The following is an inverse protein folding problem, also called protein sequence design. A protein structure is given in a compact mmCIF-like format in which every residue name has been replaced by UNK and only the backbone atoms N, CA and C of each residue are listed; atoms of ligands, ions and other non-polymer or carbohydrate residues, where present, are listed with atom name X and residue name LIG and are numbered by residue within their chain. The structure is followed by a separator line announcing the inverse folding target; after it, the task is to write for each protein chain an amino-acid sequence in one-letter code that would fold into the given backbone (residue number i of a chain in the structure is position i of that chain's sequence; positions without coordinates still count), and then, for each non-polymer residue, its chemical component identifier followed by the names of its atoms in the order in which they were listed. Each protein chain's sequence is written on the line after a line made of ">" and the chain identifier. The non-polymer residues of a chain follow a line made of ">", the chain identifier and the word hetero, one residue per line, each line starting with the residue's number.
data_IF_290594816936
#
_entry.id   IF_290594816936
#
_cell.length_a   1.000
_cell.length_b   1.000
_cell.length_c   1.000
_cell.angle_alpha   90.00
_cell.angle_beta   90.00
_cell.angle_gamma   90.00
#
_symmetry.space_group_name_H-M   'P 1'
#
loop_
_entity.id
_entity.type
_entity.pdbx_description
1 polymer ?
#
# COMPACT_ATOMS: atom_id res chain seq x y z
N UNK A 1 -26.33 -12.75 -24.45
CA UNK A 1 -26.27 -12.94 -23.12
C UNK A 1 -25.38 -12.25 -22.32
N UNK A 2 -25.72 -10.86 -22.03
CA UNK A 2 -24.64 -10.02 -21.04
C UNK A 2 -24.75 -10.34 -19.62
N UNK A 3 -23.96 -10.62 -19.21
CA UNK A 3 -23.48 -11.29 -17.77
C UNK A 3 -23.18 -9.92 -17.36
N UNK A 4 -24.13 -9.63 -16.39
CA UNK A 4 -24.03 -8.38 -15.88
C UNK A 4 -22.88 -8.65 -14.20
N UNK A 5 -21.70 -7.70 -14.81
CA UNK A 5 -20.68 -7.23 -13.96
C UNK A 5 -21.32 -6.80 -13.04
N UNK A 6 -20.93 -7.32 -11.98
CA UNK A 6 -21.50 -7.29 -10.48
C UNK A 6 -20.46 -6.10 -9.71
N UNK A 7 -20.86 -4.67 -9.67
CA UNK A 7 -19.67 -3.69 -8.99
C UNK A 7 -18.98 -4.68 -7.54
N UNK A 8 -17.53 -4.78 -7.89
CA UNK A 8 -16.88 -5.56 -6.70
C UNK A 8 -17.02 -4.10 -5.95
N UNK A 9 -17.95 -4.18 -4.90
CA UNK A 9 -17.82 -3.73 -3.34
C UNK A 9 -16.51 -4.22 -2.54
N UNK A 10 -15.46 -3.16 -3.07
CA UNK A 10 -14.17 -3.07 -1.92
C UNK A 10 -14.92 -3.32 -0.83
N UNK A 11 -14.71 -4.54 0.30
CA UNK A 11 -14.88 -4.74 1.54
C UNK A 11 -13.91 -3.60 2.26
N UNK A 12 -14.30 -2.46 2.48
CA UNK A 12 -13.89 -1.54 3.51
C UNK A 12 -14.17 -1.72 4.83
N UNK A 13 -13.20 -2.00 5.49
CA UNK A 13 -12.87 -2.45 6.72
C UNK A 13 -13.73 -1.17 7.48
N UNK A 14 -14.76 -1.69 8.20
CA UNK A 14 -15.78 -1.03 8.78
C UNK A 14 -14.42 -0.43 10.21
N UNK A 15 -13.97 0.84 9.97
CA UNK A 15 -12.80 1.21 11.07
C UNK A 15 -14.04 2.02 11.86
N UNK A 16 -14.67 1.35 12.96
CA UNK A 16 -15.57 1.31 13.86
C UNK A 16 -14.68 2.20 14.61
N UNK A 17 -14.29 3.67 14.80
CA UNK A 17 -13.72 4.12 16.24
C UNK A 17 -12.18 4.45 16.12
N UNK A 18 -12.02 4.53 14.58
CA UNK A 18 -10.46 5.20 15.15
C UNK A 18 -10.89 6.84 15.33
N UNK A 19 -11.57 7.60 16.16
CA UNK A 19 -11.74 8.65 16.86
C UNK A 19 -10.26 8.62 17.71
N UNK A 20 -9.46 8.01 16.77
CA UNK A 20 -7.97 8.00 17.30
C UNK A 20 -7.71 9.14 18.23
N UNK A 21 -7.41 9.10 19.42
CA UNK A 21 -6.45 10.55 20.28
C UNK A 21 -4.92 10.29 19.08
N UNK A 22 -4.78 11.26 18.97
CA UNK A 22 -3.47 11.81 18.88
C UNK A 22 -2.20 11.28 19.36
N UNK A 23 -1.75 10.09 19.37
CA UNK A 23 -0.68 10.11 20.18
C UNK A 23 0.01 11.58 20.76
N UNK A 24 -0.45 11.25 21.92
CA UNK A 24 0.18 12.44 22.68
C UNK A 24 1.59 12.29 22.88
N UNK A 25 2.45 13.28 22.08
CA UNK A 25 3.63 13.19 22.62
C UNK A 25 4.21 12.33 23.71
N UNK A 26 4.66 11.66 24.57
CA UNK A 26 5.35 11.28 25.68
C UNK A 26 5.61 12.63 26.31
N UNK A 27 5.36 13.14 27.28
CA UNK A 27 6.11 14.35 27.58
C UNK A 27 6.88 13.96 27.96
N UNK A 28 8.30 14.50 27.37
CA UNK A 28 9.42 14.61 27.16
C UNK A 28 9.85 15.86 26.61
N UNK A 29 9.24 16.56 25.47
CA UNK A 29 9.42 17.47 24.70
C UNK A 29 9.25 19.05 25.56
N UNK A 30 9.96 19.67 25.65
CA UNK A 30 10.03 21.46 25.49
C UNK A 30 8.45 21.68 25.74
N UNK A 31 7.88 22.36 26.51
CA UNK A 31 6.31 23.45 26.21
C UNK A 31 6.68 24.34 25.64
N UNK A 32 8.08 24.77 24.56
CA UNK A 32 8.09 25.88 23.69
C UNK A 32 7.85 25.82 22.76
N UNK A 33 7.35 24.70 22.13
CA UNK A 33 7.15 24.90 20.47
C UNK A 33 5.86 25.24 20.28
N UNK A 34 5.78 26.29 19.56
CA UNK A 34 4.77 27.22 18.56
C UNK A 34 3.86 26.11 17.94
N UNK A 35 2.74 26.47 17.68
CA UNK A 35 2.21 25.62 16.63
C UNK A 35 2.69 25.40 15.19
N UNK A 36 3.17 24.43 14.73
CA UNK A 36 4.01 24.40 13.56
C UNK A 36 3.44 24.99 12.55
N UNK A 37 3.69 26.20 11.57
CA UNK A 37 2.72 27.04 10.69
C UNK A 37 2.55 25.97 9.45
N UNK A 38 2.10 26.56 8.48
CA UNK A 38 1.24 26.15 7.46
C UNK A 38 2.79 25.12 6.93
N UNK A 39 2.12 23.94 6.41
CA UNK A 39 2.90 22.52 5.66
C UNK A 39 3.43 23.51 4.30
N UNK A 40 4.74 23.10 4.11
CA UNK A 40 5.17 24.04 2.91
C UNK A 40 5.37 22.39 1.70
N UNK A 41 5.46 22.90 0.34
CA UNK A 41 6.14 21.85 -0.38
C UNK A 41 7.39 21.07 -0.57
N UNK A 42 8.63 21.87 0.10
CA UNK A 42 9.41 21.62 0.55
C UNK A 42 9.73 20.46 1.95
N UNK A 43 8.74 20.72 2.65
CA UNK A 43 8.67 20.01 3.61
C UNK A 43 7.83 18.03 3.67
N UNK A 44 7.31 18.15 2.30
CA UNK A 44 6.62 17.24 1.88
C UNK A 44 7.75 16.47 0.97
N UNK A 45 8.25 17.28 0.00
CA UNK A 45 9.67 17.06 -0.22
C UNK A 45 10.86 15.57 -0.92
N UNK A 46 11.33 15.18 -1.35
CA UNK A 46 12.55 14.60 -0.99
C UNK A 46 12.29 13.25 -0.13
N UNK A 47 12.98 13.14 0.71
CA UNK A 47 13.02 12.13 1.81
C UNK A 47 11.51 11.76 2.38
N UNK A 48 10.49 12.46 2.58
CA UNK A 48 9.07 12.87 2.62
C UNK A 48 8.41 12.07 1.75
N UNK A 49 8.96 11.97 0.23
CA UNK A 49 7.93 11.99 -0.46
C UNK A 49 7.13 11.08 -0.51
N UNK A 50 5.81 10.65 -0.76
CA UNK A 50 5.07 9.09 -0.41
C UNK A 50 5.19 8.68 -1.76
N UNK A 51 5.01 7.37 -1.41
CA UNK A 51 4.82 6.10 -2.65
C UNK A 51 3.04 6.22 -2.78
N UNK A 52 2.49 5.97 -3.78
CA UNK A 52 0.81 6.12 -3.46
C UNK A 52 -0.04 5.09 -3.70
N UNK A 53 -0.68 4.44 -3.36
CA UNK A 53 -1.72 3.23 -3.77
C UNK A 53 -2.47 4.04 -4.78
N UNK A 54 -2.67 2.93 -5.95
CA UNK A 54 -3.59 3.21 -7.20
C UNK A 54 -4.56 2.09 -7.15
N UNK A 55 -5.84 2.26 -7.02
CA UNK A 55 -6.90 1.72 -7.55
C UNK A 55 -7.06 1.82 -8.53
N UNK A 56 -7.13 0.98 -9.78
CA UNK A 56 -7.73 0.70 -10.53
C UNK A 56 -9.07 0.41 -11.67
N UNK A 57 -9.82 1.40 -11.50
CA UNK A 57 -11.29 0.80 -12.59
C UNK A 57 -10.75 1.50 -14.05
N UNK A 58 -10.74 0.47 -14.58
CA UNK A 58 -10.93 0.53 -16.30
C UNK A 58 -11.38 1.69 -16.93
N UNK A 59 -12.41 2.47 -16.49
CA UNK A 59 -13.34 3.57 -16.85
C UNK A 59 -12.24 4.58 -15.99
N UNK A 60 -11.87 4.91 -14.93
CA UNK A 60 -11.28 5.94 -14.29
C UNK A 60 -9.98 6.07 -14.51
N UNK A 61 -9.51 5.64 -15.67
CA UNK A 61 -8.23 5.59 -16.26
C UNK A 61 -7.25 7.29 -16.65
N UNK A 62 -8.48 7.48 -17.49
CA UNK A 62 -8.49 8.54 -18.21
C UNK A 62 -8.39 10.07 -17.00
N UNK A 63 -9.07 9.69 -16.45
CA UNK A 63 -9.10 10.97 -15.24
C UNK A 63 -7.65 10.78 -14.23
N UNK A 64 -7.20 9.59 -13.57
CA UNK A 64 -5.65 9.49 -13.25
C UNK A 64 -4.73 9.50 -14.09
N UNK A 65 -4.62 9.76 -15.42
CA UNK A 65 -3.51 10.00 -16.33
C UNK A 65 -3.52 11.64 -16.02
N UNK A 66 -4.43 12.86 -15.57
CA UNK A 66 -3.97 13.77 -15.21
C UNK A 66 -3.39 13.83 -14.26
N UNK A 67 -4.23 13.67 -12.97
CA UNK A 67 -3.27 13.15 -11.59
C UNK A 67 -2.37 12.71 -11.37
N UNK A 68 -1.94 11.51 -12.14
CA UNK A 68 -0.82 10.98 -12.23
C UNK A 68 0.53 11.44 -12.71
N UNK A 69 0.05 12.48 -14.18
CA UNK A 69 0.91 13.19 -14.99
C UNK A 69 1.54 14.52 -14.02
N UNK A 70 0.55 14.92 -13.07
CA UNK A 70 0.76 16.01 -12.53
C UNK A 70 1.74 15.67 -11.11
N UNK A 71 1.65 14.54 -10.56
CA UNK A 71 2.61 13.63 -9.72
C UNK A 71 3.88 13.52 -10.61
N UNK A 72 3.85 12.75 -11.49
CA UNK A 72 4.85 12.23 -12.12
C UNK A 72 5.74 13.79 -12.21
N UNK A 73 5.62 14.79 -13.00
CA UNK A 73 6.04 16.16 -13.61
C UNK A 73 6.25 16.98 -12.21
N UNK A 74 5.64 16.89 -11.24
CA UNK A 74 6.12 17.79 -10.09
C UNK A 74 7.99 16.68 -9.58
N UNK A 75 7.65 15.54 -9.80
CA UNK A 75 9.07 14.20 -9.40
C UNK A 75 8.66 13.95 -7.55
N UNK A 76 7.82 14.23 -7.43
CA UNK A 76 7.54 13.85 -5.40
C UNK A 76 7.12 13.02 -5.58
N UNK A 77 6.52 11.80 -6.20
CA UNK A 77 6.15 10.53 -6.03
C UNK A 77 7.03 9.35 -6.75
N UNK A 78 7.52 8.94 -5.99
CA UNK A 78 8.65 8.06 -7.28
C UNK A 78 7.77 6.69 -7.52
N UNK A 79 7.08 6.13 -7.21
CA UNK A 79 6.41 5.03 -7.64
C UNK A 79 5.19 4.53 -6.77
N UNK A 80 4.26 3.86 -7.67
CA UNK A 80 2.99 3.33 -6.89
C UNK A 80 2.79 1.97 -6.98
N UNK A 81 1.64 1.71 -5.57
CA UNK A 81 1.52 -0.10 -5.76
C UNK A 81 0.04 0.36 -6.63
N UNK A 82 -0.03 -1.32 -7.45
CA UNK A 82 -1.84 -0.93 -8.09
C UNK A 82 -1.70 -2.71 -7.82
N UNK A 83 -2.72 -3.27 -8.13
CA UNK A 83 -3.13 -4.28 -7.87
C UNK A 83 -3.61 -4.86 -9.01
N UNK A 84 -3.18 -6.23 -9.60
CA UNK A 84 -2.61 -6.64 -10.66
C UNK A 84 -4.44 -8.06 -10.46
N UNK A 85 -4.93 -7.46 -11.26
CA UNK A 85 -6.25 -8.86 -11.95
C UNK A 85 -6.53 -9.28 -12.92
N UNK A 86 -7.45 -10.28 -12.79
CA UNK A 86 -7.35 -10.89 -14.72
C UNK A 86 -7.98 -10.26 -15.48
N UNK A 87 -8.53 -9.01 -15.08
CA UNK A 87 -9.06 -8.20 -15.99
C UNK A 87 -7.71 -7.35 -16.94
N UNK A 88 -7.67 -7.50 -18.27
CA UNK A 88 -6.92 -7.04 -19.37
C UNK A 88 -7.07 -5.57 -19.23
N UNK A 89 -7.97 -4.96 -19.16
CA UNK A 89 -8.54 -3.65 -19.31
C UNK A 89 -7.62 -2.90 -18.18
N UNK A 90 -7.20 -3.39 -16.62
CA UNK A 90 -6.70 -3.50 -15.61
C UNK A 90 -4.88 -3.11 -15.95
N UNK A 91 -4.59 -4.09 -16.70
CA UNK A 91 -3.59 -4.41 -17.12
C UNK A 91 -2.87 -4.01 -17.87
N UNK A 92 -3.69 -2.99 -19.09
CA UNK A 92 -3.80 -1.90 -19.66
C UNK A 92 -3.55 -0.16 -18.67
N UNK A 93 -3.76 0.06 -17.82
CA UNK A 93 -3.19 0.61 -16.64
C UNK A 93 -2.05 1.12 -16.22
N UNK A 94 -1.83 -0.47 -15.89
CA UNK A 94 -0.65 -1.13 -14.80
C UNK A 94 0.50 -0.46 -16.07
N UNK A 95 0.69 -0.30 -17.25
CA UNK A 95 1.78 -0.38 -18.35
C UNK A 95 1.80 1.17 -18.72
N UNK A 96 0.45 1.95 -18.62
CA UNK A 96 0.53 3.02 -18.86
C UNK A 96 1.28 3.89 -17.79
N UNK A 97 1.30 3.54 -16.22
CA UNK A 97 1.96 3.80 -15.53
C UNK A 97 3.27 3.79 -14.97
N UNK A 98 3.54 2.47 -15.62
CA UNK A 98 4.63 2.25 -15.65
C UNK A 98 5.85 2.75 -16.72
N UNK A 99 4.96 3.27 -17.61
CA UNK A 99 5.65 4.14 -18.81
C UNK A 99 6.03 5.55 -18.91
N UNK A 100 4.99 5.89 -17.83
CA UNK A 100 4.93 6.99 -17.73
C UNK A 100 6.45 7.68 -16.66
N UNK A 101 7.05 6.64 -15.95
CA UNK A 101 7.91 6.22 -15.62
C UNK A 101 8.02 6.23 -14.07
N UNK A 102 6.97 5.99 -13.41
CA UNK A 102 6.09 5.34 -11.54
C UNK A 102 7.63 4.02 -12.02
N UNK A 103 7.83 3.90 -10.95
CA UNK A 103 8.59 1.96 -10.25
C UNK A 103 6.83 1.85 -9.71
N UNK A 104 6.73 0.80 -10.32
CA UNK A 104 5.10 -0.35 -9.96
C UNK A 104 5.32 -1.26 -8.96
N UNK A 105 5.36 -1.05 -7.77
CA UNK A 105 4.97 -2.28 -6.67
C UNK A 105 3.63 -3.05 -6.98
N UNK A 106 4.01 -4.12 -7.74
CA UNK A 106 2.63 -5.05 -8.59
C UNK A 106 2.00 -5.87 -7.58
N UNK A 107 0.96 -5.15 -6.93
CA UNK A 107 0.34 -6.36 -5.59
C UNK A 107 -0.18 -7.91 -6.59
N UNK A 108 -0.41 -8.26 -6.19
CA UNK A 108 -1.58 -10.04 -6.49
C UNK A 108 -2.40 -9.84 -6.23
N UNK A 109 -3.65 -9.85 -7.25
CA UNK A 109 -4.83 -9.77 -6.13
C UNK A 109 -5.34 -11.61 -5.24
N UNK A 110 -5.93 -10.67 -3.99
CA UNK A 110 -6.42 -12.10 -3.38
C UNK A 110 -6.94 -13.20 -3.92
N UNK A 111 -7.87 -12.92 -5.15
CA UNK A 111 -8.81 -13.49 -5.45
C UNK A 111 -7.72 -14.47 -6.76
N UNK A 112 -6.46 -14.35 -6.98
CA UNK A 112 -5.13 -15.43 -7.15
C UNK A 112 -4.78 -16.32 -6.64
N UNK A 113 -4.73 -16.32 -5.60
CA UNK A 113 -4.39 -16.56 -4.00
C UNK A 113 -5.01 -18.18 -3.58
N UNK A 114 -6.07 -18.24 -4.18
CA UNK A 114 -6.91 -19.50 -4.21
C UNK A 114 -6.70 -20.05 -5.73
N UNK A 115 -6.16 -19.73 -6.41
CA UNK A 115 -5.96 -20.75 -7.77
C UNK A 115 -4.87 -21.74 -7.35
N UNK A 116 -5.59 -22.95 -7.66
CA UNK A 116 -4.54 -24.44 -7.53
C UNK A 116 -3.84 -24.24 -8.44
N UNK A 117 -3.14 -23.55 -9.23
CA UNK A 117 -2.26 -23.86 -10.00
C UNK A 117 -1.73 -22.14 -9.52
N UNK A 118 -1.62 -21.78 -8.83
CA UNK A 118 -0.53 -20.58 -8.60
C UNK A 118 0.58 -20.00 -9.04
N UNK A 119 1.42 -20.99 -9.13
CA UNK A 119 2.87 -21.07 -9.88
C UNK A 119 2.85 -20.52 -11.54
N UNK A 120 1.42 -21.37 -11.90
CA UNK A 120 1.14 -20.81 -13.84
C UNK A 120 0.61 -19.03 -13.57
N UNK A 121 -0.35 -19.14 -12.74
CA UNK A 121 -0.47 -17.30 -12.79
C UNK A 121 0.46 -16.35 -12.02
N UNK A 122 2.01 -16.98 -11.19
CA UNK A 122 2.97 -16.02 -11.30
C UNK A 122 3.28 -16.09 -12.81
N UNK A 123 3.85 -17.27 -13.32
CA UNK A 123 4.69 -16.64 -14.14
C UNK A 123 4.20 -16.41 -15.75
N UNK A 124 3.14 -16.42 -15.56
CA UNK A 124 1.85 -15.13 -16.34
C UNK A 124 2.00 -13.88 -16.27
N UNK A 125 2.02 -13.78 -14.48
CA UNK A 125 2.53 -12.22 -14.33
C UNK A 125 3.13 -11.54 -14.98
N UNK A 126 4.62 -12.15 -14.46
CA UNK A 126 5.76 -12.10 -14.77
C UNK A 126 6.11 -12.01 -16.30
N UNK A 127 5.21 -12.63 -17.26
CA UNK A 127 5.91 -12.54 -18.29
C UNK A 127 4.65 -11.46 -19.28
N UNK A 128 3.91 -10.76 -18.62
CA UNK A 128 2.93 -9.75 -18.89
C UNK A 128 3.55 -8.43 -18.85
N UNK A 129 4.11 -8.33 -17.47
CA UNK A 129 4.77 -7.29 -16.84
C UNK A 129 6.48 -7.32 -16.32
N UNK A 130 7.22 -7.81 -17.12
CA UNK A 130 8.94 -8.18 -17.57
C UNK A 130 9.35 -6.56 -17.11
N UNK A 131 8.69 -5.63 -16.30
CA UNK A 131 9.49 -4.36 -16.16
C UNK A 131 9.12 -3.87 -14.75
N UNK A 132 8.47 -5.00 -14.52
CA UNK A 132 7.89 -4.83 -12.87
C UNK A 132 8.92 -5.55 -12.06
N UNK A 133 9.33 -5.29 -10.80
CA UNK A 133 10.50 -5.70 -9.94
C UNK A 133 9.80 -6.23 -9.11
N UNK A 134 8.95 -5.52 -8.49
CA UNK A 134 9.00 -6.07 -6.81
C UNK A 134 7.00 -6.40 -7.03
N UNK A 135 6.93 -7.50 -6.29
CA UNK A 135 5.45 -7.73 -6.05
C UNK A 135 5.19 -8.46 -5.15
N UNK A 136 4.23 -7.68 -4.50
CA UNK A 136 3.38 -8.00 -3.12
C UNK A 136 2.50 -9.42 -3.24
N UNK A 137 2.59 -10.07 -2.40
CA UNK A 137 2.07 -11.24 -2.57
C UNK A 137 0.70 -11.30 -1.88
N UNK A 138 -0.72 -10.71 -2.13
CA UNK A 138 -1.64 -10.69 -1.64
C UNK A 138 -1.73 -9.47 -0.58
N UNK A 139 -2.63 -8.92 0.34
CA UNK A 139 -2.93 -8.05 1.21
C UNK A 139 -4.43 -8.17 1.89
N UNK A 140 -3.85 -8.06 3.48
CA UNK A 140 -4.99 -8.41 4.34
C UNK A 140 -5.93 -9.87 4.16
N UNK A 141 -4.61 -10.27 3.53
CA UNK A 141 -5.46 -11.81 2.72
C UNK A 141 -6.25 -12.66 4.63
N UNK A 142 -6.09 -12.62 5.55
CA UNK A 142 -6.65 -13.18 6.62
C UNK A 142 -7.95 -12.11 7.26
N UNK A 143 -8.25 -11.19 6.47
CA UNK A 143 -9.09 -10.37 6.58
C UNK A 143 -10.70 -10.92 6.10
N UNK A 144 -11.74 -10.80 7.28
CA UNK A 144 -12.89 -11.86 6.52
C UNK A 144 -13.74 -10.63 5.78
N UNK A 145 -13.43 -10.30 4.71
CA UNK A 145 -13.95 -9.49 4.07
C UNK A 145 -15.51 -10.14 4.08
N UNK A 146 -16.87 -8.92 3.96
CA UNK A 146 -17.94 -9.12 4.00
C UNK A 146 -18.54 -9.51 2.22
N UNK A 147 -19.60 -10.61 2.30
CA UNK A 147 -19.82 -11.59 2.79
C UNK A 147 -19.59 -12.84 1.96
N UNK A 148 -18.48 -12.88 0.88
CA UNK A 148 -18.61 -13.98 -0.39
C UNK A 148 -17.46 -14.02 -0.87
N UNK A 149 -15.88 -13.53 -0.27
CA UNK A 149 -14.74 -14.48 -0.23
C UNK A 149 -13.87 -15.56 0.72
N UNK A 150 -13.45 -16.31 -0.05
CA UNK A 150 -12.51 -17.61 0.59
C UNK A 150 -11.50 -16.41 1.10
N UNK A 151 -11.35 -16.67 2.85
CA UNK A 151 -10.21 -16.50 3.31
C UNK A 151 -9.36 -17.17 4.07
N UNK A 152 -8.12 -17.05 3.77
CA UNK A 152 -6.85 -17.73 4.48
C UNK A 152 -6.01 -17.63 5.97
N UNK A 153 -6.00 -18.73 6.57
CA UNK A 153 -5.58 -18.16 7.70
C UNK A 153 -4.09 -17.83 7.21
N UNK A 154 -3.10 -17.45 8.19
CA UNK A 154 -1.82 -16.88 8.49
C UNK A 154 -1.03 -17.97 7.75
N UNK A 155 -1.62 -19.07 8.90
CA UNK A 155 -0.25 -20.58 8.36
C UNK A 155 -0.39 -20.71 7.11
N UNK A 156 -2.07 -20.77 6.65
CA UNK A 156 -2.23 -21.28 5.24
C UNK A 156 -1.52 -20.10 4.11
N UNK A 157 -1.54 -19.05 4.59
CA UNK A 157 -0.64 -18.16 4.19
C UNK A 157 0.78 -18.00 3.55
N UNK A 158 1.83 -18.61 5.05
CA UNK A 158 2.61 -18.76 4.98
C UNK A 158 3.31 -19.80 3.95
N UNK A 159 2.80 -20.89 3.87
CA UNK A 159 2.82 -22.03 3.49
C UNK A 159 2.51 -21.74 1.79
N UNK A 160 1.91 -21.13 1.73
CA UNK A 160 1.54 -20.71 -0.28
C UNK A 160 2.28 -19.55 -0.37
N UNK A 161 3.13 -18.43 0.38
CA UNK A 161 4.08 -17.66 0.36
C UNK A 161 5.21 -18.51 0.22
N UNK A 162 5.73 -19.27 1.06
CA UNK A 162 6.56 -20.28 0.69
C UNK A 162 6.96 -21.11 -0.68
N UNK A 163 5.91 -21.54 -0.96
CA UNK A 163 5.73 -21.98 -2.21
C UNK A 163 6.34 -21.05 -3.37
N UNK A 164 5.32 -20.12 -3.29
CA UNK A 164 5.74 -19.27 -4.61
C UNK A 164 6.85 -18.61 -4.75
N UNK A 165 7.66 -18.38 -3.12
CA UNK A 165 9.25 -17.89 -3.49
C UNK A 165 10.00 -19.30 -3.81
N UNK A 166 9.62 -20.32 -3.46
CA UNK A 166 10.09 -21.36 -4.03
C UNK A 166 10.40 -21.54 -5.45
N UNK A 167 9.37 -21.14 -6.22
CA UNK A 167 8.52 -21.22 -7.52
C UNK A 167 9.54 -20.10 -7.93
N UNK A 168 9.46 -18.62 -7.50
CA UNK A 168 10.10 -17.78 -8.16
C UNK A 168 11.88 -18.00 -8.19
N UNK A 169 12.37 -18.35 -7.46
CA UNK A 169 13.47 -18.59 -6.94
C UNK A 169 14.82 -19.91 -8.03
N UNK A 170 13.28 -20.74 -8.29
CA UNK A 170 14.04 -21.55 -8.71
C UNK A 170 13.47 -21.36 -10.64
N UNK A 171 12.47 -20.96 -11.15
CA UNK A 171 12.16 -20.75 -12.39
C UNK A 171 12.66 -19.24 -12.88
N UNK A 172 12.64 -18.40 -11.89
CA UNK A 172 12.85 -17.06 -12.45
C UNK A 172 13.90 -16.04 -11.13
N UNK A 173 14.98 -16.84 -10.87
CA UNK A 173 16.47 -16.35 -10.43
C UNK A 173 16.67 -14.70 -10.52
N UNK A 174 16.83 -13.82 -9.74
CA UNK A 174 17.04 -12.40 -9.35
C UNK A 174 15.64 -11.42 -10.66
N UNK A 175 14.67 -12.17 -11.36
CA UNK A 175 13.79 -11.21 -11.55
C UNK A 175 12.75 -10.70 -10.91
N UNK A 176 12.69 -11.39 -9.50
CA UNK A 176 11.43 -10.12 -8.88
C UNK A 176 12.00 -10.22 -7.35
N UNK A 177 11.74 -8.87 -6.35
CA UNK A 177 11.75 -9.43 -5.36
C UNK A 177 10.28 -9.75 -4.81
N UNK A 178 10.30 -10.34 -3.65
CA UNK A 178 8.61 -10.95 -3.55
C UNK A 178 8.45 -9.66 -2.38
N UNK A 179 7.27 -9.31 -2.13
CA UNK A 179 6.88 -8.48 -0.93
C UNK A 179 5.74 -9.10 -0.43
N UNK A 180 5.65 -9.68 1.28
CA UNK A 180 4.40 -10.09 1.79
C UNK A 180 3.59 -9.17 1.74
N UNK A 181 2.21 -10.09 2.36
CA UNK A 181 1.44 -9.93 2.34
C UNK A 181 1.70 -8.15 3.42
N UNK A 182 0.66 -6.80 3.52
CA UNK A 182 0.40 -6.68 4.74
C UNK A 182 -0.51 -7.19 5.39
N UNK A 183 -0.63 -7.33 6.82
CA UNK A 183 -1.56 -7.60 8.01
C UNK A 183 -2.52 -6.49 7.78
N UNK A 184 -3.79 -6.57 8.26
CA UNK A 184 -5.07 -5.64 9.03
C UNK A 184 -4.34 -4.81 9.85
N UNK A 185 -4.23 -3.51 9.44
CA UNK A 185 -3.46 -2.41 10.08
C UNK A 185 -3.40 -1.48 11.31
N UNK A 186 -4.85 -2.72 12.00
CA UNK A 186 -5.59 -1.93 13.30
C UNK A 186 -5.19 -3.02 14.23
N UNK A 187 -5.18 -2.03 15.38
CA UNK A 187 -5.07 -2.98 16.81
C UNK A 187 -4.09 -4.47 16.74
N UNK A 188 -3.98 -5.19 17.32
CA UNK A 188 -3.09 -6.53 17.88
C UNK A 188 -2.40 -7.45 16.94
N UNK A 189 -3.67 -7.42 16.02
CA UNK A 189 -3.27 -8.85 14.86
C UNK A 189 -2.64 -8.24 13.46
N UNK A 190 -2.40 -7.50 13.30
CA UNK A 190 -1.31 -7.22 12.33
C UNK A 190 0.36 -8.00 12.53
N UNK A 191 0.47 -6.97 13.85
CA UNK A 191 2.11 -8.20 14.59
C UNK A 191 1.78 -9.35 14.98
N UNK A 192 0.62 -9.64 15.24
CA UNK A 192 0.52 -11.35 15.64
C UNK A 192 0.94 -12.51 13.96
N UNK A 193 0.06 -11.93 13.51
CA UNK A 193 0.05 -12.40 12.08
C UNK A 193 1.66 -12.44 11.17
N UNK A 194 2.46 -11.22 11.71
CA UNK A 194 4.15 -11.07 10.73
C UNK A 194 4.41 -11.84 11.95
N UNK A 195 4.35 -11.93 13.91
CA UNK A 195 5.10 -13.05 13.94
C UNK A 195 4.75 -14.34 13.62
N UNK A 196 3.67 -14.85 13.24
CA UNK A 196 3.39 -16.26 12.99
C UNK A 196 4.61 -16.05 11.12
N UNK A 197 4.27 -15.17 10.67
CA UNK A 197 4.58 -15.44 9.29
C UNK A 197 6.09 -15.91 9.35
N UNK A 198 6.44 -14.85 10.58
CA UNK A 198 8.18 -14.86 10.82
C UNK A 198 8.23 -16.17 11.26
N UNK A 199 8.15 -16.88 11.66
CA UNK A 199 8.36 -18.13 12.39
C UNK A 199 8.38 -19.53 11.23
N UNK A 200 6.75 -19.32 10.57
CA UNK A 200 6.36 -20.08 9.63
C UNK A 200 7.22 -20.28 8.00
N UNK A 201 8.00 -19.47 7.99
CA UNK A 201 8.64 -18.88 6.28
C UNK A 201 9.32 -17.77 6.56
N UNK A 202 9.44 -16.53 7.06
CA UNK A 202 10.37 -15.87 6.64
C UNK A 202 11.75 -16.28 6.95
N UNK A 203 12.16 -16.65 8.63
CA UNK A 203 13.45 -17.40 8.59
C UNK A 203 13.93 -18.54 7.97
N UNK A 204 13.36 -18.76 6.85
CA UNK A 204 14.05 -19.85 5.80
C UNK A 204 13.96 -19.31 4.17
N UNK A 205 14.05 -17.72 4.62
CA UNK A 205 14.02 -17.19 3.14
C UNK A 205 15.69 -16.14 3.11
N UNK A 206 15.47 -15.97 1.96
CA UNK A 206 16.83 -15.18 2.10
C UNK A 206 16.40 -13.14 2.25
N UNK A 207 16.95 -12.79 2.79
CA UNK A 207 16.19 -11.20 3.54
C UNK A 207 16.17 -10.64 1.91
N UNK A 208 16.86 -10.83 0.80
CA UNK A 208 18.03 -9.87 -0.21
C UNK A 208 16.55 -10.44 -1.30
N UNK A 209 15.75 -10.87 -1.48
CA UNK A 209 14.66 -11.54 -2.36
C UNK A 209 13.51 -11.48 -1.35
N UNK A 210 13.03 -11.33 -0.16
CA UNK A 210 12.05 -11.12 -0.35
C UNK A 210 11.68 -9.41 1.05
N UNK A 211 10.56 -8.75 0.85
CA UNK A 211 10.77 -7.81 1.36
C UNK A 211 9.40 -7.50 2.29
N UNK A 212 9.55 -7.39 3.78
CA UNK A 212 8.40 -7.36 5.08
C UNK A 212 7.58 -6.70 4.91
N UNK A 213 6.58 -6.21 4.74
CA UNK A 213 5.06 -5.33 4.34
C UNK A 213 4.52 -4.94 5.74
N UNK A 214 4.36 -4.21 6.10
CA UNK A 214 3.21 -3.92 7.40
C UNK A 214 2.08 -2.34 6.58
N UNK A 215 0.56 -2.48 7.15
CA UNK A 215 -0.19 -1.62 7.15
C UNK A 215 0.18 -0.97 8.38
N UNK A 216 0.32 0.94 8.44
CA UNK A 216 0.51 1.54 9.39
C UNK A 216 -0.12 2.59 9.84
N UNK A 217 -1.28 2.48 9.74
CA UNK A 217 -2.58 3.19 10.57
C UNK A 217 -2.55 3.08 12.01
N UNK A 218 -2.28 2.10 13.04
CA UNK A 218 -2.32 2.26 14.30
C UNK A 218 -1.39 2.78 14.96
N UNK A 219 -1.13 3.30 15.73
CA UNK A 219 -0.01 3.60 16.57
C UNK A 219 0.31 2.82 17.40
N UNK A 220 -0.50 1.97 18.28
CA UNK A 220 0.21 0.47 18.84
C UNK A 220 0.29 -0.47 17.91
N UNK A 221 -0.01 -0.52 17.11
CA UNK A 221 0.35 -1.94 16.06
C UNK A 221 1.62 -1.31 15.65
N UNK A 222 1.76 -0.24 15.27
CA UNK A 222 3.02 0.57 14.79
C UNK A 222 4.64 0.31 15.48
N UNK A 223 4.22 0.03 17.33
CA UNK A 223 5.25 0.06 18.21
C UNK A 223 5.52 -1.26 18.56
N UNK A 224 4.46 -2.61 17.87
CA UNK A 224 4.97 -3.96 18.11
C UNK A 224 5.36 -4.71 16.95
N UNK A 225 4.89 -3.80 15.76
CA UNK A 225 5.80 -4.19 14.56
C UNK A 225 7.42 -3.65 14.60
N UNK A 226 7.68 -2.64 15.41
CA UNK A 226 9.18 -1.91 15.44
C UNK A 226 9.75 -3.38 16.06
N UNK A 227 8.93 -3.68 17.30
CA UNK A 227 9.50 -5.23 18.35
C UNK A 227 10.12 -6.25 17.35
N UNK A 228 9.39 -6.62 16.36
CA UNK A 228 9.70 -7.59 15.82
C UNK A 228 10.77 -7.36 14.45
N UNK A 229 10.64 -6.10 13.89
CA UNK A 229 11.35 -5.58 12.44
C UNK A 229 12.95 -5.24 13.19
N UNK A 230 13.05 -4.54 14.27
CA UNK A 230 14.47 -4.67 14.67
C UNK A 230 14.92 -5.64 15.86
N UNK A 231 14.49 -6.69 15.63
CA UNK A 231 14.58 -8.14 16.33
C UNK A 231 14.78 -9.14 15.34
N UNK A 232 13.72 -9.98 15.32
CA UNK A 232 13.84 -11.58 14.14
C UNK A 232 14.18 -10.77 12.51
N UNK A 233 13.64 -9.98 12.33
CA UNK A 233 13.31 -9.41 11.06
C UNK A 233 14.43 -8.21 10.52
N UNK A 234 15.09 -8.01 11.54
CA UNK A 234 16.21 -7.34 11.17
C UNK A 234 16.74 -6.71 10.02
N UNK A 235 17.17 -8.37 9.55
CA UNK A 235 18.27 -8.49 8.09
C UNK A 235 16.96 -8.26 6.99
N UNK A 236 15.64 -8.61 6.88
CA UNK A 236 15.12 -8.10 5.93
C UNK A 236 14.58 -6.81 5.50
N UNK A 237 14.44 -5.99 4.46
CA UNK A 237 14.08 -4.59 3.99
C UNK A 237 12.59 -4.36 4.80
N UNK A 238 11.80 -3.14 5.21
CA UNK A 238 10.69 -2.95 5.30
C UNK A 238 10.53 -1.87 4.60
N UNK A 239 8.96 -2.35 3.91
CA UNK A 239 7.48 -1.13 3.51
C UNK A 239 6.60 -0.93 4.52
N UNK A 240 6.07 0.19 4.59
CA UNK A 240 5.26 0.53 4.67
C UNK A 240 3.89 0.33 3.42
N UNK A 241 3.15 -0.83 3.29
CA UNK A 241 2.98 -0.61 1.91
C UNK A 241 1.11 0.17 2.20
N UNK A 242 0.49 0.55 3.19
CA UNK A 242 -0.56 1.05 3.69
C UNK A 242 -0.49 2.03 4.99
N UNK A 243 -0.90 3.54 4.29
CA UNK A 243 -0.83 4.94 5.56
C UNK A 243 -1.19 5.89 5.07
N UNK A 244 -1.94 6.56 6.37
CA UNK A 244 -2.69 7.56 5.31
C UNK A 244 -3.77 8.12 7.38
N UNK A 245 -4.61 9.10 7.19
CA UNK A 245 -5.51 9.77 7.81
C UNK A 245 -6.54 10.21 7.13
N UNK A 246 -7.39 9.36 7.90
CA UNK A 246 -9.45 9.57 7.00
C UNK A 246 -9.51 11.04 7.47
N UNK A 247 -8.76 12.44 6.83
CA UNK A 247 -8.99 13.63 7.47
C UNK A 247 -8.28 14.15 6.42
N UNK A 248 -8.71 14.94 5.00
CA UNK A 248 -8.05 15.82 3.98
C UNK A 248 -7.13 16.74 4.74
N UNK A 249 -7.87 17.50 5.64
CA UNK A 249 -7.35 18.46 6.23
C UNK A 249 -6.32 18.32 7.18
N UNK A 250 -5.74 17.31 7.84
CA UNK A 250 -4.96 16.69 8.30
C UNK A 250 -3.46 16.16 7.23
N UNK A 251 -4.00 15.62 6.03
CA UNK A 251 -3.22 14.33 5.62
C UNK A 251 -1.89 15.18 5.50
N UNK A 252 -1.38 16.45 5.07
CA UNK A 252 -0.06 16.76 4.77
C UNK A 252 0.56 17.09 6.21
N UNK A 253 -0.07 17.45 7.06
CA UNK A 253 0.88 17.09 8.65
C UNK A 253 1.24 15.92 9.02
N UNK A 254 -0.32 15.18 8.37
CA UNK A 254 0.31 13.46 8.48
C UNK A 254 1.70 12.99 8.09
N UNK A 255 1.56 13.53 6.61
CA UNK A 255 3.10 13.01 5.88
C UNK A 255 4.39 13.52 6.43
N UNK A 256 4.15 14.94 6.98
CA UNK A 256 5.30 15.83 7.25
C UNK A 256 5.92 15.05 8.63
N UNK A 257 4.74 14.74 9.64
CA UNK A 257 4.94 14.84 11.14
C UNK A 257 5.13 12.95 11.17
N UNK A 258 4.54 11.93 10.38
CA UNK A 258 4.51 10.81 10.91
C UNK A 258 5.49 10.12 9.88
N UNK A 259 5.55 9.80 8.52
CA UNK A 259 6.59 9.51 7.78
C UNK A 259 7.98 9.71 7.98
N UNK A 260 8.30 10.80 8.53
CA UNK A 260 9.54 10.37 9.39
C UNK A 260 9.81 9.33 10.48
N UNK A 261 8.96 9.34 11.08
CA UNK A 261 8.96 8.33 12.36
C UNK A 261 8.33 7.07 11.92
N UNK A 262 7.62 6.74 11.31
CA UNK A 262 7.62 5.69 10.30
C UNK A 262 8.30 5.33 9.79
N UNK A 263 9.56 5.76 9.30
CA UNK A 263 10.90 5.89 8.31
C UNK A 263 11.58 5.13 9.28
N UNK A 264 11.95 5.66 10.73
CA UNK A 264 12.85 5.51 11.24
C UNK A 264 12.39 4.31 12.23
N UNK A 265 11.11 4.27 12.75
CA UNK A 265 10.63 3.06 13.87
C UNK A 265 10.61 1.72 13.01
N UNK A 266 9.98 1.81 11.92
CA UNK A 266 10.45 0.46 11.01
C UNK A 266 11.31 0.43 10.41
N UNK A 267 12.49 0.94 10.33
CA UNK A 267 13.36 1.13 9.40
C UNK A 267 12.48 1.22 7.97
N UNK A 268 12.07 1.59 7.92
CA UNK A 268 10.94 1.89 6.47
C UNK A 268 11.69 2.25 5.18
N UNK A 269 11.82 1.58 4.38
CA UNK A 269 12.67 2.17 2.53
C UNK A 269 11.25 3.13 2.06
N UNK A 270 9.90 2.54 2.50
CA UNK A 270 9.20 3.33 1.85
C UNK A 270 7.61 3.29 2.36
N UNK A 271 7.07 4.30 2.37
CA UNK A 271 6.04 4.52 2.85
C UNK A 271 4.84 4.90 1.73
N UNK A 272 4.01 4.13 1.44
CA UNK A 272 2.59 4.75 0.51
C UNK A 272 1.57 5.05 1.16
N UNK A 273 1.39 5.93 0.61
CA UNK A 273 0.31 6.75 0.83
C UNK A 273 -1.30 5.88 0.67
N UNK A 274 -2.49 5.88 1.23
CA UNK A 274 -3.63 5.50 0.82
C UNK A 274 -4.78 6.51 0.87
N UNK A 275 -4.64 6.40 -0.40
CA UNK A 275 -5.02 6.04 -1.67
C UNK A 275 -5.16 7.33 -2.47
N UNK A 276 -4.56 7.07 -3.57
CA UNK A 276 -4.90 8.21 -4.94
C UNK A 276 -6.32 8.34 -5.03
N UNK A 277 -6.67 7.75 -4.98
CA UNK A 277 -8.14 8.09 -5.46
C UNK A 277 -9.30 6.62 -4.52
N UNK A 278 -10.37 6.90 -3.52
CA UNK A 278 -11.28 6.00 -2.72
C UNK A 278 -12.44 6.25 -3.67
N UNK A 279 -13.08 5.22 -3.63
CA UNK A 279 -14.49 5.69 -4.25
C UNK A 279 -15.49 6.89 -3.65
N UNK A 280 -16.91 6.98 -4.57
CA UNK A 280 -17.25 8.51 -4.21
C UNK A 280 -17.94 8.27 -3.26
N UNK A 281 -18.09 7.25 -2.16
CA UNK A 281 -18.86 6.92 -0.66
C UNK A 281 -18.19 6.19 -0.29
N UNK A 282 -17.91 6.03 1.24
CA UNK A 282 -17.56 4.87 2.08
C UNK A 282 -15.96 5.50 2.80
N UNK A 283 -15.50 4.90 3.40
CA UNK A 283 -14.66 4.92 4.15
C UNK A 283 -13.18 5.69 4.28
N UNK A 284 -12.76 4.90 2.74
CA UNK A 284 -11.72 4.90 1.73
C UNK A 284 -11.67 6.56 1.30
N UNK A 285 -13.12 7.36 1.32
CA UNK A 285 -12.84 8.64 0.95
C UNK A 285 -12.20 9.23 0.86
N UNK A 286 -12.33 9.33 2.61
CA UNK A 286 -11.52 11.01 3.43
C UNK A 286 -10.03 10.36 3.33
N UNK A 287 -9.97 8.95 2.96
CA UNK A 287 -7.77 9.34 2.54
C UNK A 287 -7.61 9.69 1.58
N UNK A 288 -8.17 9.60 0.36
CA UNK A 288 -8.14 10.14 -1.17
C UNK A 288 -7.46 11.54 -1.47
N UNK A 289 -6.95 11.48 -2.15
CA UNK A 289 -6.05 12.34 -2.79
C UNK A 289 -6.60 13.27 -4.04
N UNK A 290 -7.61 12.65 -4.35
CA UNK A 290 -8.32 13.95 -5.28
C UNK A 290 -9.60 12.85 -5.11
N UNK A 291 -10.77 13.56 -5.49
CA UNK A 291 -12.50 12.68 -5.78
C UNK A 291 -12.64 13.50 -7.07
N UNK A 292 -13.84 13.05 -7.92
CA UNK A 292 -14.26 12.92 -8.86
C UNK A 292 -16.11 13.54 -8.23
N UNK A 293 -15.90 14.81 -8.62
CA UNK A 293 -17.32 14.79 -8.62
C UNK A 293 -17.79 14.41 -9.85
N UNK A 294 -19.04 14.32 -10.04
CA UNK A 294 -19.92 13.54 -11.37
C UNK A 294 -19.67 14.26 -12.52
N UNK A 295 -18.30 15.21 -13.06
CA UNK A 295 -17.68 15.67 -14.52
C UNK A 295 -16.34 15.95 -14.33
N UNK A 296 -15.66 14.91 -15.33
CA UNK A 296 -14.64 15.35 -15.71
C UNK A 296 -14.57 16.95 -16.26
N UNK A 297 -13.40 17.84 -16.40
CA UNK A 297 -12.46 17.98 -15.54
C UNK A 297 -12.39 18.04 -14.37
N UNK A 298 -12.80 18.45 -13.69
CA UNK A 298 -13.31 19.05 -12.24
C UNK A 298 -13.28 18.08 -11.42
N UNK A 299 -12.02 17.99 -10.75
CA UNK A 299 -12.28 16.52 -9.57
C UNK A 299 -10.98 17.94 -8.63
N UNK A 300 -11.64 17.18 -7.30
CA UNK A 300 -11.49 17.89 -6.08
C UNK A 300 -10.02 17.36 -5.57
N UNK A 301 -9.18 18.42 -5.49
CA UNK A 301 -7.72 18.02 -4.52
C UNK A 301 -7.84 18.25 -3.60
N UNK A 302 -6.74 17.35 -2.53
CA UNK A 302 -6.74 17.33 -1.20
C UNK A 302 -5.60 18.61 -1.21
N UNK A 303 -5.28 18.83 -0.08
CA UNK A 303 -4.17 19.86 0.23
C UNK A 303 -2.99 19.12 0.06
N UNK A 304 -2.77 17.78 0.59
CA UNK A 304 -1.79 17.27 -0.03
C UNK A 304 -1.59 17.27 -1.11
N UNK A 305 -1.96 16.42 -2.27
CA UNK A 305 -2.29 16.78 -3.37
C UNK A 305 -1.68 17.97 -3.74
N UNK A 306 -1.62 19.18 -3.32
CA UNK A 306 -1.68 20.63 -4.36
C UNK A 306 -0.35 20.53 -3.76
N UNK A 307 0.47 20.14 -2.28
CA UNK A 307 1.70 19.99 -2.16
C UNK A 307 2.61 19.01 -2.67
N UNK A 308 2.16 18.10 -2.92
CA UNK A 308 2.62 16.73 -4.19
C UNK A 308 3.43 17.44 -5.51
N UNK A 309 2.23 18.30 -6.22
CA UNK A 309 2.09 18.45 -7.77
C UNK A 309 2.67 20.01 -7.61
N UNK A 310 2.97 20.70 -6.44
CA UNK A 310 3.72 22.17 -6.61
C UNK A 310 2.35 23.11 -6.79
N UNK A 311 0.80 22.86 -6.75
CA UNK A 311 -0.46 23.15 -7.30
C UNK A 311 -1.16 23.66 -6.10
N UNK A 312 -1.11 25.01 -6.06
CA UNK A 312 -1.90 25.38 -4.34
C UNK A 312 -3.46 24.84 -4.54
#
# INVERSE_FOLDING_TARGET
>A
MLRRIAPFVFATCALVGCQGGLLSPSASGDPGSSPAGPVTPQEVAGQWSPYVNVHGDGEVLLAYRDALSALQRAGRVQGVRMEIHGNEALNSVIKTVGAMGFEVLGLVSNDYLFEPNIEGVIDRIFSTYPEIRYFQIGNEVTTILPPTGPTITIEQYAALFQRIYQHVQSRHPGRAILVTQSALGSGMRGPTELETLTTLALEHMDPDKVIVAVNAYDPDAVSRYRGLLTGSLRAFRVWVTESGIANPALQAMFVRDRYPQLRQYLRAERVYWFVLWGADSGPDTDFSLIRYPTRYPDYWKSPLFGLLTGQP
#
